data_IF_187606380951
#
_entry.id   IF_187606380951
#
_cell.length_a   1.000
_cell.length_b   1.000
_cell.length_c   1.000
_cell.angle_alpha   90.00
_cell.angle_beta   90.00
_cell.angle_gamma   90.00
#
_symmetry.space_group_name_H-M   'P 1'
#
loop_
_entity.id
_entity.type
_entity.pdbx_description
1 polymer ?
#
# COMPACT_ATOMS: atom_id res chain seq x y z
N UNK A 1 -30.58 -12.95 13.43
CA UNK A 1 -30.41 -12.03 12.84
C UNK A 1 -31.15 -10.70 12.93
N UNK A 2 -30.50 -9.39 13.38
CA UNK A 2 -31.36 -8.30 13.74
C UNK A 2 -32.13 -7.90 12.61
N UNK A 3 -33.24 -7.53 12.95
CA UNK A 3 -34.71 -7.44 11.95
C UNK A 3 -34.73 -6.17 11.12
N UNK A 4 -34.70 -5.89 9.92
CA UNK A 4 -34.61 -5.20 8.77
C UNK A 4 -34.77 -3.63 9.66
N UNK A 5 -35.99 -3.49 10.52
CA UNK A 5 -36.22 -2.66 11.51
C UNK A 5 -35.27 -2.30 12.27
N UNK A 6 -34.26 -3.09 13.01
CA UNK A 6 -33.51 -2.56 13.98
C UNK A 6 -32.07 -2.12 13.26
N UNK A 7 -31.99 -2.85 12.23
CA UNK A 7 -30.80 -2.26 10.98
C UNK A 7 -31.04 -0.76 10.72
N UNK A 8 -32.04 -0.74 10.15
CA UNK A 8 -32.77 0.74 9.53
C UNK A 8 -32.65 1.81 11.03
N UNK A 9 -33.20 1.61 12.03
CA UNK A 9 -33.05 2.12 13.18
C UNK A 9 -31.26 2.68 13.42
N UNK A 10 -30.56 1.42 13.75
CA UNK A 10 -29.05 1.70 13.91
C UNK A 10 -28.16 2.30 12.95
N UNK A 11 -28.54 2.33 11.62
CA UNK A 11 -28.48 3.12 10.40
C UNK A 11 -28.59 4.44 10.55
N UNK A 12 -29.96 4.69 11.07
CA UNK A 12 -30.41 6.47 11.38
C UNK A 12 -29.83 6.60 12.37
N UNK A 13 -29.63 5.94 14.10
CA UNK A 13 -28.82 6.76 15.01
C UNK A 13 -27.88 6.82 14.62
N UNK A 14 -26.80 6.26 13.66
CA UNK A 14 -25.30 5.99 13.30
C UNK A 14 -25.26 7.72 12.47
N UNK A 15 -26.26 7.68 11.42
CA UNK A 15 -26.51 9.13 10.72
C UNK A 15 -26.41 10.61 11.64
N UNK A 16 -27.14 10.28 12.10
CA UNK A 16 -27.65 11.66 13.36
C UNK A 16 -26.23 12.06 13.96
N UNK A 17 -26.07 10.77 14.75
CA UNK A 17 -24.42 11.03 15.40
C UNK A 17 -23.32 11.54 14.56
N UNK A 18 -22.96 11.18 13.39
CA UNK A 18 -22.01 11.76 12.38
C UNK A 18 -22.74 12.91 11.78
N UNK A 19 -23.93 13.31 12.07
CA UNK A 19 -24.16 14.83 11.39
C UNK A 19 -23.82 15.70 12.29
N UNK A 20 -24.43 15.47 13.80
CA UNK A 20 -24.08 16.34 14.72
C UNK A 20 -22.66 16.19 14.88
N UNK A 21 -21.35 15.78 15.11
CA UNK A 21 -20.22 15.60 14.92
C UNK A 21 -19.30 16.20 13.88
N UNK A 22 -20.08 16.05 12.67
CA UNK A 22 -19.62 17.22 11.80
C UNK A 22 -20.77 18.60 12.15
N UNK A 23 -21.15 19.02 12.28
CA UNK A 23 -21.45 20.10 12.90
C UNK A 23 -20.84 20.77 13.86
N UNK A 24 -20.12 20.03 14.73
CA UNK A 24 -19.24 20.25 15.29
C UNK A 24 -17.54 20.65 14.86
N UNK A 25 -17.59 20.20 14.44
CA UNK A 25 -16.28 19.93 13.28
C UNK A 25 -16.25 21.32 12.47
N UNK A 26 -17.55 21.36 11.54
CA UNK A 26 -17.41 22.71 10.43
C UNK A 26 -17.75 23.92 11.84
N UNK A 27 -18.27 23.98 12.94
CA UNK A 27 -18.12 25.07 13.55
C UNK A 27 -16.74 25.49 13.77
N UNK A 28 -15.82 24.63 14.38
CA UNK A 28 -14.00 24.45 14.46
C UNK A 28 -13.25 24.99 13.23
N UNK A 29 -13.87 24.98 12.15
CA UNK A 29 -13.51 25.75 10.78
C UNK A 29 -12.05 24.79 10.85
N UNK A 30 -11.81 23.69 10.92
CA UNK A 30 -10.56 22.90 10.87
C UNK A 30 -10.43 22.20 9.33
N UNK A 31 -9.39 23.28 8.89
CA UNK A 31 -8.61 22.45 7.74
C UNK A 31 -7.67 22.26 7.97
N UNK A 32 -7.21 20.71 7.38
CA UNK A 32 -6.55 20.43 7.35
C UNK A 32 -5.96 19.95 6.23
N UNK A 33 -4.17 20.08 5.97
CA UNK A 33 -3.68 20.25 4.49
C UNK A 33 -3.38 18.82 4.54
N UNK A 34 -2.68 18.62 4.97
CA UNK A 34 -2.16 16.50 4.65
C UNK A 34 -2.34 15.54 5.92
N UNK A 35 -2.96 14.71 6.21
CA UNK A 35 -2.67 13.92 7.07
C UNK A 35 -1.32 12.81 6.64
N UNK A 36 -0.54 12.72 7.84
CA UNK A 36 0.64 12.09 8.09
C UNK A 36 0.17 10.21 8.41
N UNK A 37 0.76 9.60 7.54
CA UNK A 37 0.36 8.42 7.28
C UNK A 37 1.65 7.18 7.33
N UNK A 38 2.79 6.61 8.60
CA UNK A 38 3.47 6.09 8.51
C UNK A 38 3.15 5.10 7.58
N UNK A 39 4.07 4.51 6.94
CA UNK A 39 3.57 3.26 6.12
C UNK A 39 5.35 1.74 6.89
N UNK A 40 5.27 1.18 7.01
CA UNK A 40 6.49 0.48 7.70
C UNK A 40 6.46 -0.97 8.25
N UNK A 41 6.85 -1.88 8.23
CA UNK A 41 7.01 -3.23 8.41
C UNK A 41 5.94 -3.97 7.68
N UNK A 42 5.63 -5.24 7.93
CA UNK A 42 5.38 -6.46 6.83
C UNK A 42 4.13 -5.65 6.34
N UNK A 43 3.55 -4.99 6.38
CA UNK A 43 2.46 -4.57 6.11
C UNK A 43 1.08 -5.68 5.27
N UNK A 44 0.37 -6.60 6.02
CA UNK A 44 -0.45 -7.77 6.26
C UNK A 44 -1.68 -7.23 5.27
N UNK A 45 -2.23 -8.02 4.38
CA UNK A 45 -3.50 -7.84 3.66
C UNK A 45 -4.58 -7.43 5.05
N UNK A 46 -4.70 -8.45 5.59
CA UNK A 46 -5.61 -8.10 6.79
C UNK A 46 -5.02 -7.65 8.33
N UNK A 47 -6.22 -6.86 9.36
CA UNK A 47 -6.03 -6.72 10.40
C UNK A 47 -6.10 -7.87 11.00
N UNK A 48 -4.99 -7.98 12.19
CA UNK A 48 -4.50 -8.93 13.34
C UNK A 48 -6.16 -9.20 13.72
N UNK A 49 -6.75 -9.98 14.29
CA UNK A 49 -7.63 -10.34 15.40
C UNK A 49 -7.35 -9.70 16.69
N UNK A 50 -8.70 -8.80 17.00
CA UNK A 50 -8.34 -7.96 18.30
C UNK A 50 -8.11 -8.74 19.44
N UNK A 51 -6.74 -8.55 20.18
CA UNK A 51 -6.14 -8.61 21.14
C UNK A 51 -6.99 -9.26 22.20
N UNK A 52 -6.83 -10.66 22.94
CA UNK A 52 -7.88 -10.68 24.15
C UNK A 52 -7.94 -10.06 25.13
N UNK A 53 -8.74 -10.42 26.63
CA UNK A 53 -8.14 -9.38 27.71
C UNK A 53 -6.87 -9.44 28.10
N UNK A 54 -6.22 -10.91 28.15
CA UNK A 54 -4.99 -10.88 28.67
C UNK A 54 -3.92 -10.48 27.53
N UNK A 55 -4.13 -10.49 26.74
CA UNK A 55 -2.91 -10.29 25.72
C UNK A 55 -2.81 -8.32 25.89
N UNK A 56 -4.23 -7.89 25.89
CA UNK A 56 -3.56 -6.47 26.13
C UNK A 56 -3.15 -5.81 26.93
N UNK A 57 -2.46 -6.62 28.35
CA UNK A 57 -2.28 -6.74 29.58
C UNK A 57 -0.02 -6.59 29.64
N UNK A 58 0.04 -7.60 28.39
CA UNK A 58 1.20 -8.01 28.00
C UNK A 58 1.82 -6.74 27.31
N UNK A 59 3.19 -6.48 27.37
CA UNK A 59 3.72 -5.43 26.51
C UNK A 59 3.92 -5.83 25.39
N UNK A 60 3.11 -6.22 24.60
CA UNK A 60 3.27 -6.96 23.56
C UNK A 60 3.45 -5.44 22.45
N UNK A 61 4.45 -5.62 21.01
CA UNK A 61 4.89 -4.86 20.44
C UNK A 61 3.05 -4.28 19.70
N UNK A 62 3.10 -3.30 19.45
CA UNK A 62 1.85 -2.73 18.77
C UNK A 62 1.61 -3.54 17.55
N UNK A 63 0.49 -3.84 16.93
CA UNK A 63 -0.05 -4.60 15.11
C UNK A 63 0.60 -4.16 14.68
N UNK A 64 1.37 -4.64 13.37
CA UNK A 64 1.78 -3.98 11.73
C UNK A 64 0.53 -2.86 11.14
N UNK A 65 0.25 -2.16 10.77
CA UNK A 65 -0.47 -1.50 9.50
C UNK A 65 -0.72 -2.59 8.38
N UNK A 66 -2.22 -2.90 8.62
CA UNK A 66 -2.42 -3.81 7.44
C UNK A 66 -2.57 -2.73 6.21
N UNK A 67 -3.30 -3.42 4.79
CA UNK A 67 -4.02 -3.45 3.91
C UNK A 67 -5.05 -2.71 4.15
N UNK A 68 -5.76 -3.87 4.74
CA UNK A 68 -6.87 -3.32 5.29
C UNK A 68 -7.70 -2.42 6.12
N UNK A 69 -6.73 -1.87 7.02
CA UNK A 69 -6.56 -0.48 7.66
C UNK A 69 -6.20 0.32 7.19
N UNK A 70 -5.28 0.52 6.38
CA UNK A 70 -4.89 1.39 5.41
C UNK A 70 -6.11 2.17 4.81
N UNK A 71 -6.25 0.80 3.66
CA UNK A 71 -7.80 1.19 2.82
C UNK A 71 -8.87 2.25 3.43
N UNK A 72 -9.18 1.43 4.89
CA UNK A 72 -10.04 2.34 6.05
C UNK A 72 -10.09 3.29 5.62
N UNK A 73 -8.73 3.83 6.62
CA UNK A 73 -8.31 5.38 6.61
C UNK A 73 -8.07 5.90 5.28
N UNK A 74 -7.77 5.72 3.96
CA UNK A 74 -7.98 6.42 3.00
C UNK A 74 -8.99 6.95 2.67
N UNK A 75 -10.03 5.48 2.84
CA UNK A 75 -11.71 5.83 2.27
C UNK A 75 -11.93 7.26 3.60
N UNK A 76 -11.45 7.49 4.49
CA UNK A 76 -12.22 8.33 5.05
C UNK A 76 -11.57 9.67 4.63
N UNK A 77 -10.11 9.76 4.33
CA UNK A 77 -9.66 10.97 4.33
C UNK A 77 -10.55 11.35 2.50
N UNK A 78 -10.58 10.17 1.60
CA UNK A 78 -11.22 10.27 0.36
C UNK A 78 -12.59 11.32 0.39
N UNK A 79 -13.43 10.53 1.49
CA UNK A 79 -14.49 11.10 1.76
C UNK A 79 -14.83 12.61 2.71
N UNK A 80 -13.57 12.87 3.08
CA UNK A 80 -13.58 14.10 3.69
C UNK A 80 -13.07 15.38 2.95
N UNK A 81 -14.24 16.14 3.23
CA UNK A 81 -14.29 17.86 2.23
C UNK A 81 -13.14 19.08 2.44
N UNK A 82 -12.68 18.76 3.88
CA UNK A 82 -11.41 19.40 4.83
C UNK A 82 -10.44 19.15 4.89
N UNK A 83 -9.93 17.83 3.89
CA UNK A 83 -8.39 17.72 4.12
C UNK A 83 -8.03 17.81 2.42
N UNK A 84 -6.47 18.41 1.97
CA UNK A 84 -6.05 18.61 1.15
C UNK A 84 -5.91 16.80 0.38
N UNK A 85 -4.90 15.79 1.48
CA UNK A 85 -3.84 15.19 1.06
C UNK A 85 -3.44 14.44 2.03
N UNK A 86 -3.02 13.41 1.55
CA UNK A 86 -1.83 12.26 2.42
C UNK A 86 -0.33 12.62 2.13
N UNK A 87 0.36 12.79 3.02
CA UNK A 87 1.91 12.37 3.46
C UNK A 87 1.96 10.27 3.63
N UNK A 88 2.16 10.22 3.13
CA UNK A 88 3.21 8.57 3.33
C UNK A 88 4.63 8.82 3.93
N UNK A 89 4.60 8.63 4.83
CA UNK A 89 6.46 8.36 5.47
C UNK A 89 6.48 7.08 5.83
N UNK A 90 7.31 6.80 4.30
CA UNK A 90 8.15 5.04 4.45
C UNK A 90 9.11 5.03 5.76
N UNK A 91 8.64 4.05 5.90
CA UNK A 91 9.81 3.35 7.58
C UNK A 91 10.47 1.87 7.35
N UNK A 92 11.01 1.84 5.86
CA UNK A 92 10.93 0.16 5.68
C UNK A 92 10.22 -0.49 6.25
N UNK A 93 9.93 -1.22 5.12
CA UNK A 93 8.00 -1.95 4.86
C UNK A 93 9.01 -3.87 3.80
N UNK A 94 8.41 -4.27 4.75
CA UNK A 94 8.52 -5.75 3.19
C UNK A 94 7.13 -6.01 3.00
N UNK A 95 7.03 -5.98 1.80
CA UNK A 95 5.86 -6.49 1.43
C UNK A 95 5.86 -6.93 0.29
N UNK A 96 4.85 -8.15 -0.47
CA UNK A 96 5.27 -8.69 -1.61
C UNK A 96 4.62 -8.14 -2.30
N UNK A 97 4.88 -8.38 -3.85
CA UNK A 97 4.55 -7.73 -4.98
C UNK A 97 2.97 -7.74 -5.12
N UNK A 98 2.16 -8.46 -4.66
CA UNK A 98 0.47 -8.19 -4.78
C UNK A 98 -0.36 -7.73 -3.81
N UNK A 99 0.59 -7.20 -2.59
CA UNK A 99 0.77 -5.91 -1.33
C UNK A 99 0.95 -4.89 -2.23
N UNK A 100 1.90 -4.26 -3.08
CA UNK A 100 2.43 -3.64 -3.12
C UNK A 100 1.57 -2.94 -4.62
N UNK A 101 0.90 -3.91 -5.42
CA UNK A 101 -0.25 -3.57 -6.42
C UNK A 101 -1.50 -3.17 -5.54
N UNK A 102 -1.65 -4.04 -4.46
CA UNK A 102 -2.83 -2.57 -3.67
C UNK A 102 -2.45 -2.01 -2.66
N UNK A 103 -1.73 -1.43 -2.43
CA UNK A 103 -1.38 -0.26 -2.00
C UNK A 103 -1.37 0.86 -2.78
N UNK A 104 -0.03 0.33 -4.63
CA UNK A 104 -0.45 1.29 -5.50
C UNK A 104 -2.31 2.21 -5.74
N UNK A 105 -3.00 0.33 -6.00
CA UNK A 105 -4.08 0.84 -6.23
C UNK A 105 -4.82 1.71 -5.39
N UNK A 106 -4.56 1.39 -3.86
CA UNK A 106 -5.27 2.64 -3.11
C UNK A 106 -5.00 3.80 -2.94
N UNK A 107 -3.10 4.10 -3.69
CA UNK A 107 -3.40 5.60 -3.72
C UNK A 107 -3.29 6.34 -5.09
N UNK A 108 -3.82 5.33 -5.97
CA UNK A 108 -4.82 5.83 -7.30
C UNK A 108 -6.10 6.23 -6.91
N UNK A 109 -6.97 5.37 -6.23
CA UNK A 109 -8.15 5.53 -5.79
C UNK A 109 -8.31 6.70 -4.94
N UNK A 110 -7.67 7.26 -4.27
CA UNK A 110 -7.67 8.35 -3.52
C UNK A 110 -7.19 9.52 -3.86
N UNK A 111 -6.39 9.21 -5.37
CA UNK A 111 -5.59 10.40 -6.03
C UNK A 111 -6.92 10.94 -6.73
N UNK A 112 -7.90 9.77 -7.39
CA UNK A 112 -9.08 9.93 -8.24
C UNK A 112 -10.08 10.59 -7.67
N UNK A 113 -10.23 10.27 -6.34
CA UNK A 113 -11.13 11.07 -5.70
C UNK A 113 -10.67 12.88 -5.27
N UNK A 114 -9.88 12.86 -5.62
CA UNK A 114 -9.49 14.92 -5.97
C UNK A 114 -8.19 14.89 -4.69
N UNK A 115 -7.63 13.91 -4.11
CA UNK A 115 -6.59 13.80 -2.81
C UNK A 115 -5.51 13.80 -3.06
N UNK A 116 -4.75 14.79 -3.00
CA UNK A 116 -3.45 14.49 -3.12
C UNK A 116 -2.75 13.61 -2.26
N UNK A 117 -1.69 12.82 -2.85
CA UNK A 117 -0.84 11.67 -2.14
C UNK A 117 0.56 12.23 -2.30
N UNK A 118 1.55 11.87 -1.15
CA UNK A 118 2.61 12.65 -1.13
C UNK A 118 3.48 11.37 -0.70
N UNK A 119 4.32 10.90 -1.19
CA UNK A 119 5.57 10.04 -0.05
C UNK A 119 7.23 10.66 -0.09
N UNK A 120 6.93 10.44 0.98
CA UNK A 120 8.26 10.95 2.04
C UNK A 120 8.97 9.34 2.16
N UNK A 121 10.42 9.30 1.25
CA UNK A 121 11.01 8.20 1.87
C UNK A 121 12.60 7.94 2.05
N UNK A 122 13.24 7.94 2.79
CA UNK A 122 14.54 7.76 3.34
C UNK A 122 15.34 7.05 2.93
N UNK A 123 14.62 5.86 2.25
CA UNK A 123 15.28 4.72 2.00
C UNK A 123 14.38 4.21 0.44
N UNK A 124 15.18 3.76 -0.84
CA UNK A 124 14.75 4.07 -2.21
C UNK A 124 15.14 2.37 -2.63
N UNK A 125 14.08 1.69 -2.50
CA UNK A 125 14.56 0.34 -3.61
C UNK A 125 13.70 0.16 -4.24
N UNK A 126 13.63 -1.10 -5.17
CA UNK A 126 12.68 -1.41 -6.29
C UNK A 126 11.66 -1.31 -5.90
N UNK A 127 11.30 -1.70 -4.42
CA UNK A 127 9.56 -1.92 -4.05
C UNK A 127 9.22 -0.86 -3.21
N UNK A 128 10.10 -0.02 -2.36
CA UNK A 128 9.67 1.64 -1.90
C UNK A 128 9.22 2.10 -3.45
N UNK A 129 10.10 2.20 -4.04
CA UNK A 129 9.89 3.15 -5.79
C UNK A 129 8.80 2.68 -6.22
N UNK A 130 8.68 1.34 -6.51
CA UNK A 130 7.27 0.90 -6.99
C UNK A 130 5.83 1.76 -6.11
N UNK A 131 6.20 1.59 -4.88
CA UNK A 131 5.01 1.94 -3.92
C UNK A 131 4.79 3.42 -4.45
N UNK A 132 5.98 4.34 -3.91
CA UNK A 132 6.02 5.54 -4.24
C UNK A 132 5.43 6.01 -5.42
N UNK A 133 5.60 5.33 -6.65
CA UNK A 133 5.16 6.15 -7.72
C UNK A 133 4.13 6.29 -8.12
N UNK A 134 3.49 5.35 -7.36
CA UNK A 134 1.93 5.81 -7.52
C UNK A 134 1.33 7.07 -6.71
N UNK A 135 2.36 7.81 -6.48
CA UNK A 135 1.85 9.28 -5.60
C UNK A 135 2.21 10.15 -6.47
N UNK A 136 1.95 11.49 -6.34
CA UNK A 136 1.03 12.79 -7.24
C UNK A 136 2.73 13.30 -6.83
N UNK A 137 3.69 13.03 -5.64
CA UNK A 137 5.14 13.41 -5.59
C UNK A 137 5.48 12.72 -4.78
N UNK A 138 7.12 12.42 -4.73
CA UNK A 138 7.88 11.45 -3.81
C UNK A 138 9.59 12.47 -3.65
N UNK A 139 9.42 12.52 -2.30
CA UNK A 139 10.09 13.50 -1.79
C UNK A 139 11.26 12.64 -1.08
N UNK A 140 12.49 12.50 -0.99
CA UNK A 140 13.78 11.81 -0.25
C UNK A 140 14.92 12.61 -0.25
N UNK A 141 15.11 12.80 1.47
CA UNK A 141 16.24 13.01 1.81
C UNK A 141 17.90 13.44 0.96
N UNK A 142 18.64 14.60 0.94
CA UNK A 142 20.02 14.33 0.65
C UNK A 142 21.06 12.85 0.82
N UNK A 143 20.73 12.21 2.27
CA UNK A 143 21.16 11.50 2.53
C UNK A 143 20.62 10.02 2.24
N UNK A 144 20.12 10.10 1.22
CA UNK A 144 18.54 8.97 0.66
C UNK A 144 19.82 8.02 0.28
N UNK A 145 19.93 7.04 -0.22
CA UNK A 145 20.08 5.83 -0.98
C UNK A 145 19.13 5.58 -2.35
N UNK A 146 19.43 6.10 -3.28
CA UNK A 146 18.23 5.62 -4.51
C UNK A 146 19.11 4.46 -5.45
N UNK A 147 18.75 3.24 -4.61
CA UNK A 147 18.77 1.78 -4.94
C UNK A 147 18.25 0.94 -5.77
N UNK A 148 17.31 1.53 -6.53
CA UNK A 148 16.65 1.16 -7.76
C UNK A 148 16.83 0.18 -8.51
N UNK A 149 17.32 -0.86 -8.00
CA UNK A 149 18.30 -1.97 -8.59
C UNK A 149 16.97 -2.79 -9.23
N UNK A 150 17.27 -4.05 -10.07
CA UNK A 150 16.59 -5.16 -10.93
C UNK A 150 16.31 -5.92 -10.12
N UNK A 151 15.35 -7.13 -10.56
CA UNK A 151 15.24 -8.19 -9.84
C UNK A 151 16.33 -9.48 -9.87
N UNK A 152 16.23 -10.04 -8.50
CA UNK A 152 17.10 -11.32 -8.46
C UNK A 152 16.40 -12.20 -7.76
N UNK A 153 16.79 -13.48 -7.94
CA UNK A 153 16.29 -14.25 -6.84
C UNK A 153 17.00 -15.76 -6.70
N UNK A 154 17.31 -16.54 -5.70
CA UNK A 154 18.50 -17.48 -5.29
C UNK A 154 17.62 -18.45 -5.00
N UNK A 155 18.61 -19.68 -5.17
CA UNK A 155 18.00 -20.83 -4.86
C UNK A 155 18.87 -21.73 -4.27
N UNK A 156 18.71 -22.02 -2.78
CA UNK A 156 19.57 -23.13 -2.63
C UNK A 156 19.56 -24.57 -3.10
N UNK A 157 20.33 -25.06 -3.59
CA UNK A 157 20.59 -26.45 -3.67
C UNK A 157 20.74 -27.66 -2.63
N UNK A 158 20.28 -28.51 -2.08
CA UNK A 158 20.86 -29.22 -0.97
C UNK A 158 21.02 -30.71 -0.99
N UNK A 159 21.01 -31.06 -2.25
CA UNK A 159 21.83 -32.40 -2.45
C UNK A 159 23.23 -32.99 -1.63
N UNK A 160 24.11 -32.25 -2.24
CA UNK A 160 25.47 -32.31 -1.57
C UNK A 160 25.27 -32.24 0.00
N UNK A 161 24.63 -31.38 0.96
CA UNK A 161 24.25 -31.03 2.15
C UNK A 161 23.67 -32.33 2.52
N UNK A 162 22.49 -32.83 1.99
CA UNK A 162 22.08 -34.36 2.26
C UNK A 162 22.49 -35.68 2.30
N UNK A 163 23.58 -35.41 1.30
CA UNK A 163 24.69 -36.16 0.85
C UNK A 163 25.55 -36.67 2.05
N UNK A 164 25.86 -35.54 2.41
CA UNK A 164 27.31 -35.52 3.70
C UNK A 164 26.19 -36.17 5.41
N UNK A 165 25.31 -35.87 5.09
CA UNK A 165 24.44 -36.71 5.96
C UNK A 165 24.25 -37.98 6.20
N UNK A 166 24.08 -38.26 4.87
CA UNK A 166 23.42 -39.54 4.63
C UNK A 166 22.13 -40.00 3.73
N UNK A 167 21.88 -38.91 3.40
CA UNK A 167 20.46 -39.07 2.77
C UNK A 167 20.65 -38.69 1.51
N UNK A 168 19.82 -39.23 0.46
CA UNK A 168 19.46 -39.53 -0.97
C UNK A 168 18.00 -39.11 -0.76
N UNK A 169 17.52 -38.03 -1.47
CA UNK A 169 16.58 -37.99 -2.15
C UNK A 169 16.24 -38.03 -3.90
N UNK A 170 14.99 -39.29 -3.81
CA UNK A 170 15.14 -39.72 -4.97
C UNK A 170 13.72 -39.27 -5.14
N UNK A 171 13.38 -38.87 -6.55
CA UNK A 171 12.49 -37.86 -6.96
C UNK A 171 11.79 -38.35 -8.09
N UNK A 172 10.54 -38.66 -8.49
CA UNK A 172 9.53 -39.28 -9.62
C UNK A 172 8.96 -38.13 -10.07
N UNK A 173 9.39 -36.97 -10.96
CA UNK A 173 8.77 -36.35 -12.06
C UNK A 173 7.93 -36.39 -12.92
N UNK A 174 6.86 -36.18 -12.85
CA UNK A 174 5.32 -36.46 -13.63
C UNK A 174 5.96 -35.61 -14.75
N UNK A 175 6.42 -34.67 -15.04
CA UNK A 175 6.78 -33.53 -16.34
C UNK A 175 8.48 -32.91 -15.94
N UNK A 176 9.11 -32.68 -16.85
CA UNK A 176 10.32 -31.76 -16.55
C UNK A 176 10.04 -30.22 -16.06
N UNK A 177 8.83 -29.87 -16.18
CA UNK A 177 8.35 -28.42 -15.68
C UNK A 177 7.89 -28.62 -13.97
N UNK A 178 8.04 -29.65 -13.59
CA UNK A 178 7.60 -29.91 -11.75
C UNK A 178 8.91 -29.95 -11.32
N UNK A 179 9.47 -28.81 -10.84
CA UNK A 179 11.14 -28.93 -10.38
C UNK A 179 11.14 -28.40 -8.81
N UNK A 180 10.37 -28.33 -8.29
CA UNK A 180 9.91 -28.07 -6.96
C UNK A 180 11.03 -28.99 -6.64
N UNK A 181 11.19 -29.77 -6.56
CA UNK A 181 12.11 -30.66 -6.08
C UNK A 181 13.64 -31.04 -6.61
N UNK A 182 13.28 -30.00 -7.49
CA UNK A 182 14.83 -30.15 -7.94
C UNK A 182 16.05 -29.53 -6.83
N UNK A 183 15.53 -28.73 -6.28
CA UNK A 183 16.52 -28.26 -4.82
C UNK A 183 17.29 -29.38 -3.84
N UNK A 184 16.38 -30.46 -3.52
CA UNK A 184 16.95 -31.85 -2.63
C UNK A 184 18.01 -32.79 -3.72
N UNK A 185 17.83 -32.91 -5.32
CA UNK A 185 18.44 -34.23 -6.29
C UNK A 185 18.94 -33.17 -7.14
N UNK A 186 19.51 -32.09 -7.14
CA UNK A 186 20.06 -31.47 -7.71
C UNK A 186 21.42 -30.61 -7.47
N UNK A 187 22.33 -29.96 -7.54
CA UNK A 187 23.44 -29.07 -7.49
C UNK A 187 23.42 -28.14 -8.23
N UNK A 188 22.88 -27.92 -9.34
CA UNK A 188 22.47 -26.71 -10.03
C UNK A 188 20.83 -26.90 -11.28
N UNK A 189 20.48 -25.76 -11.26
CA UNK A 189 19.52 -25.76 -12.18
C UNK A 189 19.12 -26.50 -13.50
N UNK A 190 18.08 -26.85 -13.73
CA UNK A 190 17.83 -27.95 -14.61
C UNK A 190 17.60 -26.49 -16.11
N UNK A 191 17.30 -26.80 -17.07
CA UNK A 191 17.07 -25.75 -18.05
C UNK A 191 15.35 -25.78 -17.92
N UNK A 192 14.40 -25.91 -17.69
CA UNK A 192 12.94 -26.07 -17.25
C UNK A 192 13.00 -25.28 -15.91
N UNK A 193 13.63 -25.10 -15.26
CA UNK A 193 13.50 -24.75 -13.54
C UNK A 193 14.32 -23.33 -13.95
N UNK A 194 15.30 -23.09 -14.99
CA UNK A 194 15.61 -21.76 -15.30
C UNK A 194 14.48 -20.79 -16.01
N UNK A 195 14.46 -21.86 -17.40
CA UNK A 195 13.35 -20.73 -17.80
C UNK A 195 12.14 -20.83 -17.40
N UNK A 196 11.86 -21.17 -16.25
CA UNK A 196 10.39 -20.93 -15.15
C UNK A 196 10.65 -19.66 -14.11
N UNK A 197 11.86 -19.51 -14.32
CA UNK A 197 12.36 -18.82 -13.34
C UNK A 197 12.59 -17.12 -14.00
N UNK A 198 13.15 -17.24 -15.08
CA UNK A 198 13.62 -16.07 -16.27
C UNK A 198 12.21 -15.61 -16.77
N UNK A 199 11.68 -16.48 -16.89
CA UNK A 199 10.11 -15.92 -17.32
C UNK A 199 9.46 -15.29 -16.60
N UNK A 200 9.01 -15.91 -15.05
CA UNK A 200 8.64 -14.98 -14.08
C UNK A 200 9.63 -13.73 -13.72
N UNK A 201 10.39 -13.76 -13.57
CA UNK A 201 11.55 -12.91 -12.97
C UNK A 201 10.93 -11.61 -14.33
N UNK A 202 10.89 -12.19 -15.85
CA UNK A 202 11.03 -11.27 -17.10
C UNK A 202 9.14 -10.56 -16.68
N UNK A 203 8.65 -11.35 -16.47
CA UNK A 203 6.73 -10.60 -16.67
C UNK A 203 6.84 -9.95 -15.39
N UNK A 204 7.63 -9.83 -14.13
CA UNK A 204 7.52 -8.77 -13.34
C UNK A 204 8.25 -8.16 -13.50
N UNK A 205 9.62 -8.17 -14.15
CA UNK A 205 10.34 -6.77 -13.98
C UNK A 205 9.96 -6.25 -15.53
N UNK A 206 9.10 -6.47 -16.49
CA UNK A 206 8.28 -5.76 -17.31
C UNK A 206 7.13 -5.31 -16.95
N UNK A 207 6.34 -5.41 -16.24
CA UNK A 207 4.95 -5.00 -15.43
C UNK A 207 5.53 -3.66 -14.31
N UNK A 208 6.34 -4.26 -13.53
CA UNK A 208 7.10 -3.11 -12.72
C UNK A 208 7.78 -2.06 -13.41
N UNK A 209 8.30 -1.97 -14.44
CA UNK A 209 9.07 -0.96 -15.31
C UNK A 209 7.88 -0.27 -15.99
N UNK A 210 6.60 -0.84 -16.60
CA UNK A 210 5.66 0.10 -17.54
C UNK A 210 4.76 0.33 -16.20
N UNK A 211 4.48 0.24 -15.13
CA UNK A 211 3.71 0.77 -13.94
C UNK A 211 4.72 1.92 -13.60
N UNK A 212 5.62 1.59 -13.48
CA UNK A 212 6.77 3.42 -12.90
C UNK A 212 6.68 3.86 -14.21
N UNK A 213 6.50 3.82 -15.56
CA UNK A 213 7.35 4.69 -16.49
C UNK A 213 5.99 5.50 -16.15
N UNK A 214 4.67 4.75 -16.69
CA UNK A 214 3.32 5.65 -16.83
C UNK A 214 3.34 6.54 -15.34
N UNK A 215 3.51 5.95 -14.33
CA UNK A 215 3.13 6.55 -13.71
C UNK A 215 4.26 8.02 -13.36
N UNK A 216 5.18 8.27 -13.98
CA UNK A 216 6.66 9.04 -14.00
C UNK A 216 6.38 9.82 -15.69
N UNK A 217 5.37 9.48 -16.40
CA UNK A 217 5.06 10.20 -17.41
C UNK A 217 6.38 9.63 -18.52
N UNK A 218 7.36 8.79 -18.26
CA UNK A 218 8.66 8.30 -18.74
C UNK A 218 8.43 7.18 -19.48
N UNK A 219 9.32 6.72 -20.81
CA UNK A 219 9.43 5.14 -21.78
C UNK A 219 9.69 4.61 -20.94
N UNK A 220 9.39 3.05 -20.97
CA UNK A 220 9.63 2.74 -19.95
C UNK A 220 11.24 1.56 -20.39
N UNK A 221 11.83 2.09 -21.56
CA UNK A 221 13.20 1.70 -22.25
C UNK A 221 14.04 2.53 -21.23
N UNK A 222 13.49 3.93 -20.82
CA UNK A 222 14.39 4.59 -20.23
C UNK A 222 14.27 4.26 -18.73
N UNK A 223 13.12 4.22 -17.85
CA UNK A 223 13.07 3.45 -16.80
C UNK A 223 13.94 2.09 -16.66
N UNK A 224 14.01 1.13 -17.54
CA UNK A 224 15.36 0.25 -17.73
C UNK A 224 16.55 0.16 -17.92
N UNK A 225 17.00 1.86 -18.46
CA UNK A 225 18.26 2.24 -18.83
C UNK A 225 18.79 2.88 -17.19
N UNK A 226 17.41 3.61 -16.61
CA UNK A 226 17.97 3.78 -15.23
C UNK A 226 18.24 3.03 -13.98
N UNK A 227 17.58 1.65 -14.14
CA UNK A 227 17.56 0.40 -13.57
C UNK A 227 19.06 0.28 -13.97
N UNK A 228 19.93 0.28 -14.95
CA UNK A 228 21.21 -0.39 -15.08
C UNK A 228 21.95 0.08 -15.12
N UNK A 229 21.87 2.00 -14.75
CA UNK A 229 23.03 2.91 -14.43
C UNK A 229 22.83 2.96 -12.99
N UNK A 230 22.08 2.36 -12.08
CA UNK A 230 21.83 2.61 -11.24
C UNK A 230 23.15 1.76 -9.99
N UNK A 231 23.18 2.27 -8.65
CA UNK A 231 22.28 3.02 -8.26
C UNK A 231 22.67 4.74 -8.22
N UNK A 232 21.64 5.57 -7.82
CA UNK A 232 21.62 6.81 -8.18
C UNK A 232 21.82 7.63 -6.49
N UNK A 233 22.49 9.53 -7.28
CA UNK A 233 22.33 10.02 -5.84
C UNK A 233 20.96 10.76 -6.09
N UNK A 234 20.25 11.19 -5.29
CA UNK A 234 18.86 11.89 -5.09
C UNK A 234 19.00 13.45 -6.15
N UNK A 235 20.30 13.67 -6.06
CA UNK A 235 19.96 14.64 -7.07
C UNK A 235 20.06 14.09 -8.78
N UNK A 236 20.62 13.37 -8.47
CA UNK A 236 20.74 12.83 -10.58
C UNK A 236 19.13 12.41 -10.49
N UNK A 237 18.48 11.04 -9.38
CA UNK A 237 17.02 11.14 -9.55
C UNK A 237 16.13 12.11 -9.62
N UNK A 238 16.62 13.33 -9.40
CA UNK A 238 16.10 14.48 -9.59
C UNK A 238 15.53 14.81 -10.34
N UNK A 239 16.40 15.22 -11.42
CA UNK A 239 17.31 15.56 -12.69
C UNK A 239 16.60 14.39 -13.58
N UNK A 240 16.51 13.13 -13.34
CA UNK A 240 16.05 12.45 -14.02
C UNK A 240 14.00 12.26 -14.14
N UNK A 241 13.71 12.97 -13.13
CA UNK A 241 12.17 13.35 -13.15
C UNK A 241 11.72 11.92 -12.15
N UNK A 242 12.35 10.92 -11.87
CA UNK A 242 11.91 9.83 -10.37
C UNK A 242 11.74 9.88 -9.43
N UNK A 243 12.14 11.80 -8.46
CA UNK A 243 11.37 12.03 -7.83
C UNK A 243 11.50 13.39 -8.08
N UNK A 244 10.54 13.99 -7.06
CA UNK A 244 9.78 15.49 -7.26
C UNK A 244 10.19 16.66 -6.59
N UNK A 245 11.05 16.25 -5.39
CA UNK A 245 12.21 16.87 -4.28
C UNK A 245 13.19 15.89 -4.02
N UNK A 246 14.24 17.03 -3.06
CA UNK A 246 15.22 16.17 -2.13
C UNK A 246 15.31 17.73 -1.16
N UNK A 247 14.90 16.68 0.06
CA UNK A 247 14.40 17.61 1.59
C UNK A 247 14.51 16.59 2.43
N UNK A 248 14.52 17.61 3.53
CA UNK A 248 14.82 16.50 4.81
C UNK A 248 13.29 16.76 5.59
N UNK A 249 12.81 15.93 6.78
CA UNK A 249 11.60 15.51 6.74
C UNK A 249 11.21 16.88 7.74
N UNK A 250 11.94 17.66 8.62
CA UNK A 250 11.82 18.77 8.94
C UNK A 250 11.50 20.22 7.97
N UNK A 251 11.43 19.45 6.50
CA UNK A 251 11.65 20.62 5.31
C UNK A 251 10.60 20.57 4.80
N UNK A 252 9.63 19.21 4.68
CA UNK A 252 8.71 19.14 4.70
C UNK A 252 7.80 20.03 4.39
N UNK A 253 6.99 20.63 5.38
CA UNK A 253 5.99 21.90 5.42
C UNK A 253 6.58 22.96 4.22
N UNK A 254 7.83 23.64 4.00
CA UNK A 254 8.51 24.17 3.59
C UNK A 254 8.33 24.17 1.99
N UNK A 255 8.45 23.08 1.96
CA UNK A 255 8.71 22.57 0.65
C UNK A 255 7.21 22.37 -0.59
N UNK A 256 6.49 21.70 0.86
CA UNK A 256 4.65 21.68 0.56
C UNK A 256 3.93 23.35 0.07
N UNK A 257 4.87 23.69 1.10
CA UNK A 257 4.26 25.14 0.60
C UNK A 257 4.63 26.09 -0.82
N UNK A 258 5.75 25.89 -1.07
CA UNK A 258 6.20 26.54 -2.24
C UNK A 258 5.41 25.61 -3.60
N UNK A 259 5.53 23.90 -3.35
CA UNK A 259 4.88 23.69 -4.16
C UNK A 259 3.32 23.93 -4.48
N UNK A 260 2.56 24.11 -3.61
CA UNK A 260 1.12 25.07 -3.42
C UNK A 260 1.03 26.15 -3.67
N UNK A 261 2.27 27.04 -3.76
CA UNK A 261 2.26 28.41 -4.56
C UNK A 261 2.61 28.40 -5.43
N UNK A 262 3.35 27.18 -6.50
CA UNK A 262 3.95 27.74 -7.69
C UNK A 262 2.59 26.72 -8.23
N UNK A 263 1.32 25.95 -7.90
CA UNK A 263 0.78 25.13 -8.59
C UNK A 263 -0.51 26.38 -8.96
N UNK A 264 -0.97 27.22 -7.79
CA UNK A 264 -1.56 28.20 -7.69
C UNK A 264 -1.64 29.18 -8.69
N UNK A 265 -0.23 29.80 -8.81
CA UNK A 265 0.67 30.85 -9.55
C UNK A 265 0.01 30.31 -10.77
N UNK A 266 0.44 29.07 -11.32
CA UNK A 266 0.07 28.18 -12.66
C UNK A 266 -1.22 28.44 -12.97
N UNK A 267 -2.03 27.98 -12.30
CA UNK A 267 -3.48 28.18 -12.52
C UNK A 267 -4.28 29.75 -12.59
N UNK A 268 -3.76 30.65 -11.75
CA UNK A 268 -3.93 32.01 -11.93
C UNK A 268 -3.51 33.00 -13.30
N UNK A 269 -2.25 32.08 -14.05
CA UNK A 269 -1.52 32.53 -14.87
C UNK A 269 -2.55 31.89 -16.19
N UNK A 270 -3.05 30.63 -16.50
CA UNK A 270 -3.93 29.72 -17.13
C UNK A 270 -5.05 30.45 -17.29
N UNK A 271 -5.52 31.08 -16.34
CA UNK A 271 -6.73 31.77 -16.00
C UNK A 271 -7.00 33.30 -16.99
N UNK A 272 -5.82 34.01 -16.36
CA UNK A 272 -5.88 35.08 -16.70
C UNK A 272 -5.51 35.09 -18.64
N UNK A 273 -4.80 34.27 -19.06
CA UNK A 273 -4.80 34.11 -20.87
C UNK A 273 -5.97 33.65 -21.28
N UNK A 274 -7.30 33.47 -20.86
CA UNK A 274 -7.78 32.69 -21.25
C UNK A 274 -9.17 33.60 -21.14
N UNK A 275 -9.06 34.72 -20.80
CA UNK A 275 -10.11 36.42 -20.58
C UNK A 275 -9.42 37.25 -21.90
N UNK A 276 -9.23 37.37 -23.30
CA UNK A 276 -9.03 38.70 -24.15
C UNK A 276 -9.73 39.56 -23.76
N UNK A 277 -9.15 41.01 -23.51
CA UNK A 277 -9.29 42.49 -23.71
C UNK A 277 -10.79 42.85 -22.45
N UNK A 278 -9.72 43.08 -21.62
CA UNK A 278 -10.61 44.13 -20.62
C UNK A 278 -9.25 45.25 -19.43
N UNK A 279 -9.21 46.18 -20.68
CA UNK A 279 -9.09 47.66 -20.03
C UNK A 279 -8.01 47.83 -18.77
N UNK A 280 -6.65 48.11 -18.72
CA UNK A 280 -5.71 48.17 -17.70
C UNK A 280 -6.39 49.54 -16.33
N UNK A 281 -6.54 48.94 -15.39
CA UNK A 281 -6.51 49.61 -14.26
C UNK A 281 -5.51 49.44 -13.40
N UNK A 282 -4.35 50.15 -12.66
CA UNK A 282 -2.74 49.74 -12.74
C UNK A 282 -3.40 49.69 -10.64
N UNK A 283 -3.96 48.92 -10.30
CA UNK A 283 -3.98 48.87 -8.76
C UNK A 283 -3.33 47.34 -8.38
N UNK A 284 -2.08 47.42 -8.16
CA UNK A 284 -1.50 46.40 -7.12
C UNK A 284 -2.32 45.78 -6.64
N UNK A 285 -2.81 44.85 -6.15
CA UNK A 285 -2.79 44.45 -4.78
C UNK A 285 -1.93 44.29 -3.87
N UNK A 286 -1.49 45.77 -3.26
CA UNK A 286 -0.36 44.88 -1.96
C UNK A 286 -1.21 44.63 -1.18
N UNK A 287 -1.65 42.82 -1.21
CA UNK A 287 -2.25 41.89 -0.16
C UNK A 287 -0.63 41.34 0.38
N UNK A 288 -0.30 41.48 1.25
CA UNK A 288 0.75 40.42 1.90
C UNK A 288 0.03 39.27 1.71
N UNK A 289 -0.52 38.12 1.44
CA UNK A 289 -0.37 36.85 1.19
C UNK A 289 0.27 36.42 2.62
N UNK A 290 -0.02 36.35 3.90
CA UNK A 290 0.52 35.74 5.11
C UNK A 290 0.33 34.15 4.57
N UNK A 291 1.39 33.67 3.39
CA UNK A 291 1.44 32.21 3.61
C UNK A 291 0.96 31.72 5.01
N UNK A 292 0.16 30.88 5.08
CA UNK A 292 -0.71 30.25 6.48
C UNK A 292 0.57 28.76 6.14
N UNK A 293 0.96 28.58 7.45
CA UNK A 293 2.07 27.44 7.47
C UNK A 293 1.02 26.31 7.16
N UNK A 294 1.70 25.11 6.13
CA UNK A 294 1.14 23.92 5.77
C UNK A 294 1.12 23.22 7.10
N UNK A 295 -0.02 22.67 8.10
CA UNK A 295 -0.40 21.30 8.86
C UNK A 295 -0.16 20.50 8.24
N UNK A 296 0.93 19.38 8.74
CA UNK A 296 0.90 18.31 8.70
C UNK A 296 0.42 17.61 10.15
N UNK A 297 -0.25 16.73 10.24
CA UNK A 297 -1.19 16.13 11.52
C UNK A 297 -1.45 14.90 11.07
N UNK A 298 -0.99 13.87 12.73
CA UNK A 298 -0.83 12.41 12.73
C UNK A 298 -2.50 12.10 12.28
N UNK A 299 -2.68 10.89 11.82
CA UNK A 299 -3.79 10.43 11.97
C UNK A 299 -3.96 10.44 13.10
N UNK A 300 -4.43 9.85 13.92
CA UNK A 300 -4.67 9.96 15.54
C UNK A 300 -5.48 11.65 15.77
N UNK A 301 -4.95 12.31 15.49
CA UNK A 301 -5.21 13.76 15.91
C UNK A 301 -6.25 14.07 14.51
N UNK A 302 -6.28 13.98 13.31
CA UNK A 302 -6.63 14.51 12.28
C UNK A 302 -8.28 13.37 11.69
N UNK A 303 -7.73 11.67 12.82
CA UNK A 303 -9.62 11.65 12.64
C UNK A 303 -10.54 12.02 13.32
N UNK A 304 -10.23 12.54 14.69
CA UNK A 304 -11.09 13.55 15.56
C UNK A 304 -11.69 15.23 14.39
N UNK A 305 -11.03 15.55 13.78
CA UNK A 305 -11.60 16.59 13.08
C UNK A 305 -11.83 16.10 11.60
N UNK A 306 -11.88 14.99 10.52
CA UNK A 306 -12.07 14.68 9.53
C UNK A 306 -13.82 15.08 9.47
N UNK A 307 -14.27 15.78 8.51
CA UNK A 307 -15.46 15.37 8.28
C UNK A 307 -16.29 14.10 7.72
N UNK A 308 -16.80 13.23 8.42
CA UNK A 308 -16.95 11.86 7.43
C UNK A 308 -18.31 11.99 7.01
N UNK A 309 -18.37 11.13 6.32
CA UNK A 309 -19.76 10.61 4.78
C UNK A 309 -20.60 9.53 5.81
N UNK A 310 -21.54 9.73 5.90
CA UNK A 310 -22.47 8.45 6.02
C UNK A 310 -22.31 7.42 5.17
N UNK A 311 -22.09 5.89 5.41
CA UNK A 311 -22.48 5.12 4.25
C UNK A 311 -23.21 4.16 5.18
N UNK A 312 -24.05 4.02 4.32
CA UNK A 312 -25.40 2.93 4.36
C UNK A 312 -24.17 1.64 4.69
N UNK A 313 -24.58 0.81 5.34
CA UNK A 313 -24.49 -0.43 4.72
C UNK A 313 -24.82 -1.11 4.10
N UNK A 314 -24.33 -1.91 2.73
CA UNK A 314 -24.86 -2.15 1.85
C UNK A 314 -25.92 -3.47 1.90
N UNK A 315 -26.95 -4.16 1.67
CA UNK A 315 -27.83 -4.79 1.97
C UNK A 315 -27.25 -6.25 1.44
N UNK A 316 -26.21 -6.58 0.57
CA UNK A 316 -25.65 -7.25 0.14
C UNK A 316 -24.07 -7.36 0.41
N UNK A 317 -23.50 -8.02 0.68
CA UNK A 317 -22.23 -8.44 1.18
C UNK A 317 -20.97 -9.14 -0.07
N UNK A 318 -19.81 -8.71 -0.32
CA UNK A 318 -18.70 -10.04 -0.66
C UNK A 318 -17.93 -10.39 0.83
N UNK A 319 -18.18 -11.62 0.61
CA UNK A 319 -17.30 -12.98 1.53
C UNK A 319 -15.73 -12.73 1.06
N UNK A 320 -14.94 -12.73 1.99
CA UNK A 320 -13.73 -13.28 1.71
C UNK A 320 -13.14 -14.15 2.91
N UNK A 321 -12.87 -15.10 2.15
CA UNK A 321 -12.17 -16.14 2.80
C UNK A 321 -10.64 -16.66 2.44
N UNK A 322 -9.71 -16.09 3.60
CA UNK A 322 -8.25 -16.46 3.52
C UNK A 322 -7.57 -18.12 3.69
N UNK A 323 -6.92 -18.31 2.61
CA UNK A 323 -6.32 -19.49 2.84
C UNK A 323 -4.68 -19.43 2.91
N UNK A 324 -4.28 -19.96 4.28
CA UNK A 324 -3.30 -19.60 4.72
C UNK A 324 -2.47 -20.92 5.17
N UNK A 325 -1.35 -20.79 4.65
CA UNK A 325 -0.16 -21.96 4.61
C UNK A 325 -0.22 -23.13 3.60
N UNK A 326 0.20 -24.83 3.73
CA UNK A 326 -0.29 -25.62 3.23
C UNK A 326 -1.75 -26.34 3.50
N UNK A 327 -2.02 -26.82 1.57
CA UNK A 327 -3.47 -27.13 2.09
C UNK A 327 -3.16 -28.57 1.87
N UNK A 328 -4.16 -29.20 3.59
CA UNK A 328 -3.41 -30.74 3.78
C UNK A 328 -5.45 -31.34 4.47
N UNK A 329 -5.39 -32.61 4.26
CA UNK A 329 -6.48 -32.94 4.89
C UNK A 329 -6.72 -33.16 6.50
N UNK A 330 -8.17 -32.82 6.32
CA UNK A 330 -8.15 -32.63 7.68
C UNK A 330 -8.71 -31.65 8.30
N UNK A 331 -8.56 -30.88 9.42
CA UNK A 331 -8.58 -29.29 10.10
C UNK A 331 -7.73 -28.52 10.25
N UNK A 332 -7.80 -27.56 9.73
CA UNK A 332 -6.85 -26.23 9.91
C UNK A 332 -5.82 -26.40 10.56
N UNK A 333 -4.74 -26.04 11.42
CA UNK A 333 -3.48 -25.84 11.79
C UNK A 333 -2.98 -24.71 12.23
N UNK A 334 -2.85 -24.13 13.35
CA UNK A 334 -2.13 -22.87 13.44
C UNK A 334 -0.98 -23.14 14.52
N UNK A 335 0.27 -23.62 14.06
CA UNK A 335 1.18 -23.95 15.64
C UNK A 335 1.28 -22.66 16.35
N UNK A 336 1.49 -23.14 17.78
CA UNK A 336 2.05 -21.88 18.53
C UNK A 336 3.32 -21.32 17.96
N UNK A 337 4.02 -21.74 17.67
CA UNK A 337 5.36 -21.20 17.17
C UNK A 337 5.59 -21.91 15.96
N UNK A 338 6.38 -20.67 14.72
CA UNK A 338 6.16 -21.19 12.80
C UNK A 338 7.90 -21.03 13.60
N UNK A 339 8.02 -22.46 13.11
CA UNK A 339 9.40 -23.28 13.33
C UNK A 339 9.78 -22.92 11.70
N UNK A 340 10.86 -22.67 10.93
CA UNK A 340 11.17 -22.26 9.46
C UNK A 340 11.78 -23.59 9.07
N UNK A 341 11.29 -24.50 9.26
CA UNK A 341 11.19 -26.33 8.89
C UNK A 341 10.94 -26.39 7.68
N UNK A 342 11.28 -26.50 6.78
CA UNK A 342 10.25 -26.67 5.23
C UNK A 342 9.41 -28.37 5.88
N UNK A 343 8.18 -28.02 5.48
CA UNK A 343 6.55 -29.47 5.67
C UNK A 343 6.47 -29.45 7.32
N UNK A 344 7.38 -28.81 8.23
CA UNK A 344 7.30 -29.04 9.82
C UNK A 344 6.82 -27.62 10.17
N UNK A 345 5.57 -27.78 11.07
CA UNK A 345 5.33 -26.18 11.74
C UNK A 345 4.78 -24.97 11.31
N UNK A 346 4.18 -25.26 9.78
CA UNK A 346 4.09 -24.28 9.26
C UNK A 346 2.02 -24.16 9.49
N UNK A 347 1.65 -22.94 9.08
CA UNK A 347 -0.14 -22.94 9.06
C UNK A 347 -0.53 -24.15 8.01
N UNK A 348 -1.54 -24.50 8.44
CA UNK A 348 -2.33 -25.78 7.01
C UNK A 348 -3.85 -25.02 7.23
N UNK A 349 -4.12 -25.23 6.08
CA UNK A 349 -5.42 -24.98 5.64
C UNK A 349 -6.11 -26.39 5.29
N UNK A 350 -6.88 -26.37 6.02
CA UNK A 350 -7.37 -27.77 6.27
C UNK A 350 -8.61 -28.11 5.52
N UNK A 351 -9.04 -29.08 4.86
CA UNK A 351 -10.05 -29.54 3.43
C UNK A 351 -11.59 -29.28 4.57
N UNK A 352 -11.34 -30.32 5.52
CA UNK A 352 -12.66 -30.23 6.28
C UNK A 352 -13.05 -28.83 7.04
N UNK A 353 -12.01 -28.09 7.24
CA UNK A 353 -12.47 -26.74 7.84
C UNK A 353 -13.20 -25.88 6.93
N UNK A 354 -12.33 -25.82 4.99
CA UNK A 354 -13.07 -25.69 4.59
C UNK A 354 -14.41 -25.81 3.68
N UNK A 355 -14.51 -27.09 3.79
CA UNK A 355 -16.01 -27.44 3.41
C UNK A 355 -16.68 -27.31 4.26
N UNK A 356 -16.61 -26.90 5.92
CA UNK A 356 -17.20 -26.71 7.07
C UNK A 356 -17.89 -25.12 6.53
N UNK A 357 -17.09 -24.32 6.39
CA UNK A 357 -17.25 -22.75 6.31
C UNK A 357 -17.95 -22.55 4.79
N UNK A 358 -17.34 -22.77 3.65
CA UNK A 358 -18.40 -23.39 2.75
C UNK A 358 -19.88 -23.30 2.82
N UNK A 359 -20.19 -24.71 3.60
CA UNK A 359 -21.23 -25.42 3.85
C UNK A 359 -22.19 -24.09 4.74
N UNK A 360 -21.08 -23.41 5.64
CA UNK A 360 -21.95 -22.42 6.72
C UNK A 360 -22.13 -21.13 5.47
N UNK A 361 -21.26 -20.85 4.33
CA UNK A 361 -21.48 -19.58 4.13
C UNK A 361 -22.34 -19.54 2.86
N UNK A 362 -22.87 -20.90 2.12
CA UNK A 362 -24.23 -21.46 1.76
C UNK A 362 -25.24 -21.10 2.28
N UNK A 363 -25.59 -20.68 3.20
CA UNK A 363 -26.78 -20.57 4.25
C UNK A 363 -26.84 -18.91 4.92
N UNK A 364 -26.12 -18.04 4.03
CA UNK A 364 -25.97 -16.60 3.67
C UNK A 364 -26.62 -15.80 2.78
N UNK A 365 -28.07 -15.44 3.25
CA UNK A 365 -28.89 -15.39 1.89
C UNK A 365 -28.36 -13.48 1.42
N UNK A 366 -27.75 -13.17 2.30
CA UNK A 366 -27.38 -11.42 2.33
C UNK A 366 -25.66 -11.08 1.58
N UNK A 367 -25.03 -12.23 1.55
CA UNK A 367 -23.84 -12.75 0.91
C UNK A 367 -23.97 -12.62 -0.75
N UNK A 368 -23.46 -11.59 -1.60
CA UNK A 368 -24.07 -11.78 -3.12
C UNK A 368 -22.88 -12.43 -3.65
N UNK A 369 -21.34 -12.61 -3.21
CA UNK A 369 -20.10 -13.09 -3.34
C UNK A 369 -19.52 -13.81 -2.55
N UNK A 370 -18.24 -14.99 -2.55
CA UNK A 370 -17.32 -15.40 -2.32
C UNK A 370 -15.92 -15.48 -3.01
N UNK A 371 -14.86 -14.71 -2.42
CA UNK A 371 -13.79 -14.72 -3.12
C UNK A 371 -12.49 -15.42 -2.16
N UNK A 372 -11.95 -16.49 -2.66
CA UNK A 372 -10.83 -17.16 -2.08
C UNK A 372 -9.63 -16.21 -2.10
#
# INVERSE_FOLDING_TARGET
MPSKIMQALADGSAAAGITYRNGIRRLRNAEIDYVVLPVGGPLPERSSPKRGFLERRLPLPPDPLSMQELNSKLQIIADADNVRGVVFVFRGFSAGLATLQNFRAAVLRLRAAGKEAIVYTPYVDLAHYYAASAAGAIIIPPSSHFEVLGLYTEVTFLKDTLAKAGVKAEVVQISPYKTAMDRFSRDDFSPEYRAQLDWLLDDQFDMLTADMAAARGLEQAAIRQIIDDGPLTPEAALALGLVDGVAYDDQLPSWLEKRTHAERSAIAAETATGQGDAISDSTSPKGKDSIKPIKLMQWRQARRLLIEKHRRRPRRYIGVVSLEGLIDMGTSRTPPIDLPIPFIGGKTAGDQTLVALLRRVEKLDDMAALIF
#
